data_IF_836974201126
#
_entry.id   IF_836974201126
#
_cell.length_a   1.000
_cell.length_b   1.000
_cell.length_c   1.000
_cell.angle_alpha   90.00
_cell.angle_beta   90.00
_cell.angle_gamma   90.00
#
_symmetry.space_group_name_H-M   'P 1'
#
loop_
_entity.id
_entity.type
_entity.pdbx_description
1 polymer ?
#
# COMPACT_ATOMS: atom_id res chain seq x y z
N UNK A 1 19.98 -21.53 -19.67
CA UNK A 1 18.28 -21.80 -18.35
C UNK A 1 18.73 -23.74 -18.65
N UNK A 2 18.07 -24.12 -17.84
CA UNK A 2 17.87 -25.94 -18.15
C UNK A 2 17.11 -25.86 -16.56
N UNK A 3 16.46 -27.29 -16.55
CA UNK A 3 16.10 -28.17 -15.49
C UNK A 3 16.89 -27.54 -14.65
N UNK A 4 16.31 -27.27 -12.82
CA UNK A 4 17.49 -27.38 -12.22
C UNK A 4 18.14 -26.24 -11.96
N UNK A 5 18.31 -25.29 -12.62
CA UNK A 5 19.09 -24.10 -12.78
C UNK A 5 18.51 -22.72 -11.78
N UNK A 6 17.51 -23.16 -11.24
CA UNK A 6 17.25 -22.31 -10.24
C UNK A 6 15.92 -23.36 -9.06
N UNK A 7 15.94 -23.40 -8.60
CA UNK A 7 15.61 -24.25 -7.61
C UNK A 7 15.44 -23.26 -5.94
N UNK A 8 14.56 -24.24 -5.31
CA UNK A 8 14.58 -24.04 -3.62
C UNK A 8 14.03 -25.18 -3.08
N UNK A 9 14.65 -25.76 -1.85
CA UNK A 9 14.46 -27.14 -1.08
C UNK A 9 12.90 -27.10 -0.36
N UNK A 10 12.23 -25.91 -0.20
CA UNK A 10 11.11 -25.30 0.05
C UNK A 10 10.14 -24.67 -0.78
N UNK A 11 10.63 -24.37 -1.63
CA UNK A 11 9.85 -23.37 -2.42
C UNK A 11 8.78 -24.43 -3.10
N UNK A 12 7.18 -23.73 -2.99
CA UNK A 12 6.41 -24.12 -3.61
C UNK A 12 6.01 -25.64 -3.18
N UNK A 13 6.30 -25.83 -1.69
CA UNK A 13 5.53 -26.65 -1.02
C UNK A 13 4.16 -26.48 -1.07
N UNK A 14 3.32 -27.88 -1.18
CA UNK A 14 1.68 -27.80 -0.72
C UNK A 14 1.25 -27.22 0.19
N UNK A 15 1.83 -26.38 1.54
CA UNK A 15 1.69 -26.44 2.77
C UNK A 15 1.20 -24.51 2.21
N UNK A 16 2.33 -24.16 1.56
CA UNK A 16 2.74 -22.52 1.36
C UNK A 16 1.59 -22.57 0.16
N UNK A 17 1.59 -23.68 -0.31
CA UNK A 17 0.55 -23.10 -1.69
C UNK A 17 -0.89 -23.20 -1.48
N UNK A 18 -1.09 -24.30 -0.14
CA UNK A 18 -2.69 -23.67 0.44
C UNK A 18 -2.92 -22.93 0.87
N UNK A 19 -1.84 -21.97 1.88
CA UNK A 19 -2.18 -20.85 2.83
C UNK A 19 -1.95 -20.02 1.38
N UNK A 20 -1.59 -19.20 0.19
CA UNK A 20 -1.31 -18.85 -0.76
C UNK A 20 -2.85 -18.45 -1.19
N UNK A 21 -3.29 -19.83 -1.55
CA UNK A 21 -4.93 -20.25 -1.86
C UNK A 21 -6.00 -19.54 -1.12
N UNK A 22 -5.66 -19.69 0.11
CA UNK A 22 -6.58 -19.40 0.44
C UNK A 22 -6.58 -17.69 1.06
N UNK A 23 -5.65 -17.55 0.81
CA UNK A 23 -5.61 -15.84 0.77
C UNK A 23 -5.60 -14.77 -0.57
N UNK A 24 -5.30 -15.56 -1.41
CA UNK A 24 -5.66 -14.91 -2.55
C UNK A 24 -8.00 -14.99 -3.20
N UNK A 25 -7.97 -15.84 -2.43
CA UNK A 25 -9.40 -16.22 -2.09
C UNK A 25 -10.21 -15.37 -1.79
N UNK A 26 -9.71 -14.67 -0.25
CA UNK A 26 -9.70 -13.45 0.45
C UNK A 26 -9.99 -12.13 -0.28
N UNK A 27 -8.53 -12.44 -0.81
CA UNK A 27 -8.42 -10.60 -1.37
C UNK A 27 -8.70 -10.53 -2.83
N UNK A 28 -9.50 -11.60 -3.82
CA UNK A 28 -9.48 -11.34 -4.79
C UNK A 28 -11.44 -11.34 -4.54
N UNK A 29 -11.89 -10.65 -3.72
CA UNK A 29 -13.07 -10.47 -3.38
C UNK A 29 -13.66 -9.47 -3.98
N UNK A 30 -14.96 -9.44 -4.44
CA UNK A 30 -15.35 -7.59 -4.72
C UNK A 30 -15.30 -6.79 -3.67
N UNK A 31 -15.74 -7.47 -2.45
CA UNK A 31 -16.18 -6.70 -1.07
C UNK A 31 -14.59 -6.33 -0.72
N UNK A 32 -13.17 -6.88 -0.64
CA UNK A 32 -12.23 -6.62 -0.54
C UNK A 32 -11.69 -5.68 -1.44
N UNK A 33 -11.89 -5.40 -2.37
CA UNK A 33 -11.53 -4.34 -3.50
C UNK A 33 -12.18 -3.18 -3.60
N UNK A 34 -13.16 -3.40 -2.98
CA UNK A 34 -14.21 -2.20 -2.99
C UNK A 34 -13.87 -1.53 -1.51
N UNK A 35 -13.91 -2.09 -0.62
CA UNK A 35 -13.47 -1.42 0.75
C UNK A 35 -11.65 -1.05 0.46
N UNK A 36 -10.94 -1.55 -0.13
CA UNK A 36 -9.33 -0.83 -0.56
C UNK A 36 -9.92 0.57 -1.25
N UNK A 37 -10.46 0.87 -2.15
CA UNK A 37 -11.09 1.76 -2.85
C UNK A 37 -11.69 3.28 -1.85
N UNK A 38 -12.62 2.45 -1.11
CA UNK A 38 -13.18 3.44 -0.47
C UNK A 38 -12.53 3.71 0.70
N UNK A 39 -11.85 3.15 1.38
CA UNK A 39 -10.74 3.53 2.00
C UNK A 39 -9.69 4.63 1.83
N UNK A 40 -9.04 4.24 0.27
CA UNK A 40 -8.81 5.11 -0.33
C UNK A 40 -9.40 6.73 -0.44
N UNK A 41 -10.06 6.69 -0.89
CA UNK A 41 -10.80 8.01 -1.19
C UNK A 41 -11.06 8.93 0.56
N UNK A 42 -11.37 7.74 1.52
CA UNK A 42 -11.31 8.53 3.04
C UNK A 42 -10.06 9.08 3.35
N UNK A 43 -9.04 8.19 3.11
CA UNK A 43 -7.52 8.42 3.54
C UNK A 43 -6.99 10.20 2.49
N UNK A 44 -7.37 9.97 1.22
CA UNK A 44 -6.96 10.81 0.21
C UNK A 44 -7.53 12.50 0.95
N UNK A 45 -8.55 12.06 1.06
CA UNK A 45 -9.87 13.21 1.10
C UNK A 45 -9.18 13.66 2.72
N UNK A 46 -8.98 13.18 3.75
CA UNK A 46 -8.24 13.56 4.67
C UNK A 46 -6.75 14.45 4.56
N UNK A 47 -6.26 14.22 3.69
CA UNK A 47 -5.11 14.01 3.33
C UNK A 47 -4.68 15.90 2.95
N UNK A 48 -5.82 15.59 1.76
CA UNK A 48 -6.10 17.23 0.90
C UNK A 48 -6.69 18.41 2.02
N UNK A 49 -7.91 17.64 3.39
CA UNK A 49 -8.19 18.79 3.76
C UNK A 49 -6.98 19.27 4.84
N UNK A 50 -5.83 18.28 5.34
CA UNK A 50 -4.93 18.83 6.05
C UNK A 50 -3.74 20.00 4.93
N UNK A 51 -3.85 19.14 4.06
CA UNK A 51 -2.83 20.03 2.96
C UNK A 51 -3.98 21.65 2.78
N UNK A 52 -5.27 21.33 2.62
CA UNK A 52 -6.00 23.27 2.62
C UNK A 52 -5.41 23.84 3.72
N UNK A 53 -5.60 23.26 4.81
CA UNK A 53 -5.26 23.65 6.43
C UNK A 53 -4.17 24.88 6.54
N UNK A 54 -2.90 23.66 6.31
CA UNK A 54 -1.39 23.47 6.63
C UNK A 54 -0.87 24.02 5.57
N UNK A 55 -1.26 24.00 4.15
CA UNK A 55 -0.20 23.61 2.91
C UNK A 55 1.26 22.81 3.22
N UNK A 56 0.76 21.63 3.57
CA UNK A 56 1.91 20.78 3.91
C UNK A 56 2.56 20.32 2.62
N UNK A 57 1.58 19.55 1.33
CA UNK A 57 1.74 18.59 0.67
C UNK A 57 1.96 19.06 -0.77
N UNK A 58 3.47 18.73 -1.07
CA UNK A 58 3.86 18.65 -3.00
C UNK A 58 2.90 18.00 -3.66
N UNK A 59 2.75 16.78 -3.08
CA UNK A 59 1.68 15.97 -4.11
C UNK A 59 1.24 14.62 -3.30
N UNK A 60 0.11 13.79 -3.57
CA UNK A 60 -0.39 12.90 -2.70
C UNK A 60 -0.91 12.01 -3.85
N UNK A 61 -0.40 11.00 -3.79
CA UNK A 61 -0.03 9.49 -4.63
C UNK A 61 -0.09 8.28 -3.93
N UNK A 62 0.24 7.32 -5.16
CA UNK A 62 0.32 5.92 -4.71
C UNK A 62 -0.98 5.32 -5.48
N UNK A 63 -1.35 4.37 -4.82
CA UNK A 63 -2.35 3.05 -5.31
C UNK A 63 -2.63 2.09 -4.38
N UNK A 64 -4.21 1.69 -4.47
CA UNK A 64 -5.28 1.37 -3.26
C UNK A 64 -4.87 2.59 -1.87
N UNK A 65 -4.67 1.12 -0.94
CA UNK A 65 -4.00 1.65 0.15
C UNK A 65 -3.12 2.37 0.78
N UNK A 66 -1.37 1.95 -0.32
CA UNK A 66 -0.45 2.13 -0.54
C UNK A 66 -0.18 3.68 -0.71
N UNK A 67 -0.30 4.31 0.36
CA UNK A 67 -0.75 6.59 -0.55
C UNK A 67 0.96 6.81 0.77
N UNK A 68 1.27 7.43 0.18
CA UNK A 68 2.06 8.53 -0.07
C UNK A 68 2.04 10.41 -0.19
N UNK A 69 1.82 10.83 0.57
CA UNK A 69 2.16 12.10 0.97
C UNK A 69 3.06 12.89 1.14
N UNK A 70 3.77 13.54 -0.11
CA UNK A 70 4.95 14.03 -0.05
C UNK A 70 5.13 15.75 0.57
N UNK A 71 5.71 16.26 1.64
CA UNK A 71 5.81 17.22 2.30
C UNK A 71 6.59 18.22 1.36
N UNK A 72 6.35 19.86 1.21
CA UNK A 72 6.50 20.59 0.17
C UNK A 72 8.63 20.50 0.87
N UNK A 73 9.00 21.34 0.13
CA UNK A 73 10.34 21.25 0.21
C UNK A 73 10.85 22.12 1.30
N UNK A 74 9.77 23.27 1.95
CA UNK A 74 10.02 23.54 3.60
C UNK A 74 9.96 22.57 4.50
N UNK A 75 9.22 21.65 4.63
CA UNK A 75 9.49 20.47 5.55
C UNK A 75 9.98 19.04 5.21
N UNK A 76 11.31 19.51 4.06
CA UNK A 76 12.25 18.54 3.87
C UNK A 76 12.54 17.86 5.18
N UNK A 77 12.73 16.64 5.58
CA UNK A 77 12.90 15.55 6.30
C UNK A 77 12.48 15.39 7.88
N UNK A 78 11.16 16.40 7.38
CA UNK A 78 10.43 16.94 9.03
C UNK A 78 9.51 16.06 8.91
N UNK A 79 9.40 15.07 8.11
CA UNK A 79 8.43 14.15 8.44
C UNK A 79 7.75 13.32 9.89
N UNK A 80 8.84 13.12 10.76
CA UNK A 80 8.08 13.21 12.15
C UNK A 80 7.91 14.26 13.03
N UNK A 81 7.94 15.20 12.65
CA UNK A 81 7.39 16.29 13.33
C UNK A 81 5.43 16.15 12.89
N UNK A 82 5.13 15.66 11.99
CA UNK A 82 3.56 15.17 11.88
C UNK A 82 3.16 13.70 12.22
N UNK A 83 3.83 13.02 12.35
CA UNK A 83 4.00 11.86 12.24
C UNK A 83 3.62 11.63 14.08
N UNK A 84 3.56 12.53 15.19
CA UNK A 84 3.61 11.99 16.72
C UNK A 84 2.77 13.87 17.03
#
# INVERSE_FOLDING_TARGET
>A
FHAGSHGSTYGGNPLACAVANAAFDLINTPAVLDGVSAKRELFVKHLQRLDAEFDLFSDIRGMGLLIGAELKPQHKGRARDFLY
#
